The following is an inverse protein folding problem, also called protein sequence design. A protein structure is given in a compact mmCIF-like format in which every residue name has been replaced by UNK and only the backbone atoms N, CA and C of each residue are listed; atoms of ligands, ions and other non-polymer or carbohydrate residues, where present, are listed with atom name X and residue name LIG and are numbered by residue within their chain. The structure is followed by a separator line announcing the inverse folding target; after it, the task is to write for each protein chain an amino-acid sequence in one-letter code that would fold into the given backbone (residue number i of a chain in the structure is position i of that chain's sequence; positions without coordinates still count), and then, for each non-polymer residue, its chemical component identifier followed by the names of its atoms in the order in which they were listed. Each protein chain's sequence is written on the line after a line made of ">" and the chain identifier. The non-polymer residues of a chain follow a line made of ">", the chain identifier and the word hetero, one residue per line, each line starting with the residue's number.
data_IF_161056238404
#
_entry.id   IF_161056238404
#
_cell.length_a   1.000
_cell.length_b   1.000
_cell.length_c   1.000
_cell.angle_alpha   90.00
_cell.angle_beta   90.00
_cell.angle_gamma   90.00
#
_symmetry.space_group_name_H-M   'P 1'
#
loop_
_entity.id
_entity.type
_entity.pdbx_description
1 polymer ?
#
# COMPACT_ATOMS: atom_id res chain seq x y z
N UNK A 1 16.20 -19.75 12.97
CA UNK A 1 16.69 -18.67 12.24
C UNK A 1 18.01 -19.13 11.41
N UNK A 2 18.60 -19.37 10.22
CA UNK A 2 19.40 -19.91 9.72
C UNK A 2 20.07 -18.51 9.44
N UNK A 3 21.34 -18.24 9.55
CA UNK A 3 21.66 -17.03 8.89
C UNK A 3 22.28 -16.97 7.53
N UNK A 4 21.20 -17.43 6.56
CA UNK A 4 21.35 -17.57 5.37
C UNK A 4 21.37 -15.93 4.75
N UNK A 5 22.51 -15.43 3.51
CA UNK A 5 22.13 -14.41 3.15
C UNK A 5 20.91 -14.34 2.27
N UNK A 6 20.45 -12.71 1.98
CA UNK A 6 19.05 -12.44 1.65
C UNK A 6 19.47 -13.38 -0.12
N UNK A 7 18.71 -13.67 -0.84
CA UNK A 7 18.84 -13.94 -2.02
C UNK A 7 18.58 -12.01 -2.65
N UNK A 8 17.64 -11.51 -2.40
CA UNK A 8 17.71 -10.34 -2.94
C UNK A 8 17.51 -9.23 -1.93
N UNK A 9 18.40 -7.90 -1.61
CA UNK A 9 18.52 -6.99 -0.92
C UNK A 9 18.55 -5.55 -1.74
N UNK A 10 17.16 -5.06 -0.77
CA UNK A 10 17.51 -3.52 -0.94
C UNK A 10 17.49 -2.76 0.27
N UNK A 11 18.44 -1.98 -0.01
CA UNK A 11 19.08 -0.70 0.95
C UNK A 11 18.77 0.74 0.81
N UNK A 12 18.17 1.37 1.44
CA UNK A 12 17.98 2.83 1.29
C UNK A 12 16.96 3.51 -0.30
N UNK A 13 16.02 2.03 -0.63
CA UNK A 13 15.84 2.33 -1.90
C UNK A 13 14.60 3.05 -2.08
N UNK A 14 15.05 4.33 -3.27
CA UNK A 14 14.12 5.35 -3.52
C UNK A 14 14.03 5.77 -4.70
N UNK A 15 12.57 5.60 -5.43
CA UNK A 15 11.98 5.78 -6.63
C UNK A 15 11.46 7.25 -6.89
N UNK A 16 11.58 8.17 -7.32
CA UNK A 16 10.78 9.91 -7.64
C UNK A 16 10.76 9.73 -9.00
N UNK A 17 9.79 10.23 -9.36
CA UNK A 17 9.23 10.76 -10.70
C UNK A 17 9.08 12.09 -10.85
N UNK A 18 9.33 12.76 -11.91
CA UNK A 18 8.99 14.07 -11.81
C UNK A 18 7.92 13.99 -12.89
N UNK A 19 7.16 15.54 -12.13
CA UNK A 19 5.89 15.36 -12.32
C UNK A 19 5.31 17.01 -13.25
N UNK A 20 6.96 17.36 -13.66
CA UNK A 20 6.79 18.43 -14.37
C UNK A 20 5.77 18.05 -16.05
N UNK A 21 4.68 19.04 -15.85
CA UNK A 21 4.33 18.45 -17.39
C UNK A 21 4.86 20.25 -18.18
N UNK A 22 6.31 19.68 -18.61
CA UNK A 22 6.65 20.39 -20.03
C UNK A 22 7.85 21.47 -19.57
N UNK A 23 8.73 21.47 -20.27
CA UNK A 23 10.08 22.14 -20.60
C UNK A 23 10.18 23.52 -20.01
N UNK A 24 8.27 24.72 -19.68
CA UNK A 24 8.58 25.67 -19.27
C UNK A 24 8.92 25.82 -17.37
N UNK A 25 8.20 24.33 -17.02
CA UNK A 25 7.82 25.09 -15.57
C UNK A 25 9.48 24.55 -14.96
N UNK A 26 9.87 23.60 -15.76
CA UNK A 26 11.41 23.01 -15.41
C UNK A 26 12.27 24.07 -15.46
N UNK A 27 12.09 25.29 -16.45
CA UNK A 27 12.75 26.24 -16.47
C UNK A 27 12.79 27.56 -15.27
N UNK A 28 11.60 27.55 -14.36
CA UNK A 28 10.90 27.91 -13.57
C UNK A 28 11.37 27.54 -11.95
N UNK A 29 11.76 26.30 -12.19
CA UNK A 29 12.01 25.26 -10.76
C UNK A 29 11.30 25.26 -9.95
N UNK A 30 10.09 24.75 -10.46
CA UNK A 30 8.49 24.40 -9.98
C UNK A 30 8.74 22.77 -10.35
N UNK A 31 9.82 21.81 -10.13
CA UNK A 31 10.07 20.29 -10.32
C UNK A 31 9.18 19.73 -9.07
N UNK A 32 7.84 19.22 -9.41
CA UNK A 32 6.93 18.02 -8.15
C UNK A 32 7.49 17.16 -9.02
N UNK A 33 8.02 16.43 -7.24
CA UNK A 33 8.79 14.99 -7.21
C UNK A 33 7.30 14.14 -6.68
N UNK A 34 6.96 13.14 -7.78
CA UNK A 34 6.15 11.82 -7.14
C UNK A 34 7.21 10.81 -6.47
N UNK A 35 6.50 11.19 -4.93
CA UNK A 35 7.41 9.81 -4.50
C UNK A 35 7.01 8.50 -4.30
N UNK A 36 7.27 8.28 -4.83
CA UNK A 36 6.88 6.29 -5.45
C UNK A 36 7.08 5.33 -4.88
N UNK A 37 8.51 5.67 -4.30
CA UNK A 37 9.23 4.84 -3.37
C UNK A 37 10.02 5.44 -2.31
N UNK A 38 10.40 5.97 -1.28
CA UNK A 38 11.00 6.44 -0.29
C UNK A 38 12.16 5.90 0.75
N UNK A 39 12.87 5.45 0.80
CA UNK A 39 14.33 4.96 1.78
C UNK A 39 13.91 4.00 2.41
N UNK A 40 13.23 3.01 1.00
CA UNK A 40 12.77 1.38 2.08
C UNK A 40 13.61 0.60 1.80
N UNK A 41 13.77 -0.55 2.70
CA UNK A 41 14.91 -1.68 3.05
C UNK A 41 14.03 -2.97 2.93
N UNK A 42 14.10 -3.67 2.25
CA UNK A 42 13.70 -4.68 1.84
C UNK A 42 14.57 -5.98 1.79
N UNK A 43 14.15 -7.37 2.17
CA UNK A 43 14.90 -8.53 2.02
C UNK A 43 13.85 -9.51 1.77
N UNK A 44 14.13 -10.60 0.64
CA UNK A 44 13.82 -11.66 0.22
C UNK A 44 14.59 -12.56 0.19
N UNK A 45 14.78 -13.65 1.14
CA UNK A 45 15.30 -15.03 1.24
C UNK A 45 15.05 -16.30 0.18
N UNK A 46 15.78 -17.30 0.16
CA UNK A 46 15.85 -18.06 -0.46
C UNK A 46 14.63 -18.75 -0.34
N UNK A 47 13.77 -19.09 -1.51
CA UNK A 47 12.24 -20.19 -1.13
C UNK A 47 11.78 -19.61 -0.52
N UNK A 48 11.96 -17.88 -0.39
CA UNK A 48 10.35 -17.09 0.16
C UNK A 48 9.45 -16.66 -0.22
N UNK A 49 7.99 -16.22 0.11
CA UNK A 49 7.45 -15.75 -0.80
C UNK A 49 7.08 -14.13 0.26
N UNK A 50 7.92 -13.24 -0.05
CA UNK A 50 7.21 -11.61 0.86
C UNK A 50 6.24 -11.21 0.10
N UNK A 51 5.50 -11.14 0.69
CA UNK A 51 4.06 -10.27 0.13
C UNK A 51 4.15 -8.89 0.83
N UNK A 52 4.06 -8.16 -0.47
CA UNK A 52 3.79 -6.49 -0.54
C UNK A 52 2.25 -5.86 -0.63
N UNK A 53 1.80 -5.55 0.47
CA UNK A 53 0.40 -4.82 0.41
C UNK A 53 0.39 -3.93 0.88
N UNK A 54 -1.13 -2.99 0.32
CA UNK A 54 -1.21 -1.79 0.91
C UNK A 54 -2.63 -1.01 -0.63
N UNK A 55 -2.71 -0.13 0.10
CA UNK A 55 -4.00 0.93 -1.35
C UNK A 55 -3.17 0.87 -2.57
N UNK A 56 -4.28 0.75 -3.71
CA UNK A 56 -3.72 1.55 -4.97
C UNK A 56 -3.07 2.66 -5.03
N UNK A 57 -2.47 2.85 -5.34
CA UNK A 57 -0.94 3.95 -6.23
C UNK A 57 0.08 4.04 -4.56
N UNK A 58 -0.04 3.42 -3.58
CA UNK A 58 0.67 3.46 -2.52
C UNK A 58 2.46 3.21 -3.02
N UNK A 59 2.91 2.16 -3.90
CA UNK A 59 4.19 2.74 -4.41
C UNK A 59 4.50 1.43 -5.01
N UNK A 60 3.52 0.23 -4.27
CA UNK A 60 3.80 -1.61 -4.67
C UNK A 60 4.87 -1.84 -5.81
N UNK A 61 3.83 -1.31 -7.22
CA UNK A 61 4.58 -1.64 -8.56
C UNK A 61 5.79 -0.89 -8.77
N UNK A 62 5.60 -0.04 -8.79
CA UNK A 62 7.39 1.15 -8.72
C UNK A 62 8.39 0.31 -7.78
N UNK A 63 8.32 -0.47 -6.67
CA UNK A 63 8.82 -1.25 -5.86
C UNK A 63 9.23 -2.45 -6.74
N UNK A 64 8.39 -2.86 -7.11
CA UNK A 64 8.96 -4.47 -7.62
C UNK A 64 9.60 -4.26 -8.82
N UNK A 65 9.07 -3.00 -9.61
CA UNK A 65 10.05 -2.50 -11.17
C UNK A 65 11.10 -1.99 -11.02
N UNK A 66 11.36 -1.46 -9.68
CA UNK A 66 12.61 -0.78 -9.01
C UNK A 66 13.75 -1.98 -8.63
N UNK A 67 13.25 -3.45 -8.13
CA UNK A 67 14.19 -3.76 -7.52
C UNK A 67 14.47 -5.16 -8.85
N UNK A 68 14.19 -4.74 -9.89
CA UNK A 68 14.37 -5.39 -11.05
C UNK A 68 15.60 -4.10 -12.16
N UNK A 69 15.03 -3.15 -11.58
CA UNK A 69 16.08 -2.44 -12.05
C UNK A 69 15.24 -2.39 -13.45
N UNK A 70 13.78 -2.41 -13.47
CA UNK A 70 13.00 -2.23 -15.28
C UNK A 70 12.64 -0.72 -14.71
N UNK A 71 12.77 -0.22 -13.79
CA UNK A 71 12.59 1.30 -13.86
C UNK A 71 13.74 1.71 -12.42
N UNK A 72 14.89 2.85 -13.21
CA UNK A 72 15.97 3.07 -12.61
C UNK A 72 15.66 3.54 -11.00
N UNK A 73 16.01 3.16 -10.13
CA UNK A 73 16.19 3.94 -8.82
C UNK A 73 17.00 5.16 -8.95
N UNK A 74 15.98 6.17 -8.40
CA UNK A 74 16.95 7.59 -8.04
C UNK A 74 17.98 7.54 -6.68
N UNK A 75 17.96 6.69 -5.98
CA UNK A 75 18.72 6.41 -5.01
C UNK A 75 18.66 5.15 -4.48
N UNK A 76 19.34 4.54 -3.63
CA UNK A 76 19.83 3.22 -2.99
C UNK A 76 20.33 2.54 -3.81
N UNK A 77 20.12 1.01 -3.20
CA UNK A 77 21.07 -0.13 -3.76
C UNK A 77 20.23 -1.35 -3.82
N UNK A 78 19.92 -1.72 -4.75
CA UNK A 78 20.02 -3.17 -4.85
C UNK A 78 20.76 -4.43 -5.32
N UNK A 79 20.61 -5.26 -4.42
CA UNK A 79 21.88 -6.71 -4.36
C UNK A 79 21.07 -8.04 -4.69
N UNK A 80 21.15 -8.68 -5.41
CA UNK A 80 21.01 -9.53 -5.66
C UNK A 80 22.32 -10.38 -5.64
N UNK A 81 22.09 -12.16 -4.32
CA UNK A 81 23.34 -12.66 -4.49
C UNK A 81 24.52 -11.78 -4.28
N UNK A 82 24.91 -10.86 -3.44
CA UNK A 82 26.00 -9.99 -3.11
C UNK A 82 26.01 -9.46 -4.56
N UNK A 83 25.82 -9.74 -5.50
CA UNK A 83 25.76 -8.20 -6.69
C UNK A 83 25.08 -7.01 -6.83
N UNK A 84 25.67 -5.76 -6.69
CA UNK A 84 24.70 -4.82 -6.55
C UNK A 84 23.80 -4.49 -8.51
N UNK A 85 22.67 -4.86 -8.02
CA UNK A 85 22.62 -4.25 -9.95
C UNK A 85 21.90 -3.14 -10.12
N UNK A 86 22.52 -1.80 -9.60
CA UNK A 86 22.36 -1.02 -9.84
C UNK A 86 23.88 -0.08 -10.62
N UNK A 87 24.47 -1.01 -10.77
CA UNK A 87 25.96 -0.34 -11.04
C UNK A 87 26.57 -1.82 -12.31
N UNK A 88 25.26 -2.75 -11.91
CA UNK A 88 26.02 -3.54 -13.51
C UNK A 88 25.63 -3.03 -14.62
N UNK A 89 26.47 -3.66 -15.73
CA UNK A 89 26.11 -3.23 -17.16
C UNK A 89 25.52 -3.65 -17.60
N UNK A 90 24.69 -2.93 -18.84
CA UNK A 90 23.42 -3.87 -19.50
C UNK A 90 23.95 -5.20 -19.89
N UNK A 91 24.37 -5.39 -20.82
CA UNK A 91 25.12 -7.04 -20.69
C UNK A 91 24.71 -8.05 -19.82
N UNK A 92 25.04 -7.50 -18.23
CA UNK A 92 25.23 -8.51 -17.26
C UNK A 92 23.79 -8.50 -16.97
N UNK A 93 23.17 -7.31 -16.96
CA UNK A 93 21.69 -7.25 -17.05
C UNK A 93 20.76 -7.97 -17.59
N UNK A 94 21.10 -7.94 -18.60
CA UNK A 94 20.35 -9.33 -19.53
C UNK A 94 20.90 -10.52 -18.91
N UNK A 95 21.79 -10.97 -18.56
CA UNK A 95 21.97 -12.39 -18.31
C UNK A 95 21.03 -12.37 -16.85
N UNK A 96 21.30 -11.81 -16.02
CA UNK A 96 20.25 -11.84 -14.53
C UNK A 96 18.89 -11.56 -14.98
N UNK A 97 18.57 -10.94 -15.98
CA UNK A 97 17.07 -11.30 -16.91
C UNK A 97 16.50 -12.66 -16.74
N UNK A 98 17.81 -13.89 -16.85
CA UNK A 98 17.67 -15.48 -16.53
C UNK A 98 17.27 -15.44 -15.45
N UNK A 99 17.72 -15.21 -14.55
CA UNK A 99 17.28 -15.62 -13.05
C UNK A 99 16.49 -14.48 -12.21
N UNK A 100 16.05 -13.69 -12.86
CA UNK A 100 14.86 -12.61 -11.81
C UNK A 100 14.01 -11.98 -12.97
N UNK A 101 12.84 -13.18 -12.77
CA UNK A 101 11.40 -12.54 -13.66
C UNK A 101 9.97 -11.48 -13.32
N UNK A 102 9.45 -11.04 -13.76
CA UNK A 102 8.40 -10.35 -13.75
C UNK A 102 7.02 -10.87 -14.58
N UNK A 103 5.93 -11.01 -13.22
CA UNK A 103 4.50 -11.53 -14.13
C UNK A 103 3.99 -10.15 -13.98
N UNK A 104 3.30 -9.47 -14.89
CA UNK A 104 2.69 -8.23 -15.12
C UNK A 104 1.40 -8.33 -14.23
N UNK A 105 0.67 -7.24 -13.97
CA UNK A 105 -0.80 -7.00 -13.62
C UNK A 105 -1.82 -7.34 -14.15
N UNK A 106 -1.51 -7.13 -15.79
CA UNK A 106 -2.60 -7.28 -16.61
C UNK A 106 -2.37 -8.21 -17.77
N UNK A 107 -2.94 -9.41 -17.62
CA UNK A 107 -2.65 -10.50 -18.63
C UNK A 107 -3.16 -10.22 -20.46
N UNK A 108 -3.74 -9.16 -20.44
CA UNK A 108 -3.95 -8.53 -21.45
C UNK A 108 -3.47 -7.76 -22.23
N UNK A 109 -2.60 -6.55 -21.74
CA UNK A 109 -1.87 -5.88 -22.21
C UNK A 109 -0.04 -6.67 -22.00
N UNK A 110 0.10 -7.59 -21.28
CA UNK A 110 1.30 -8.00 -21.40
C UNK A 110 1.78 -9.33 -22.28
N UNK A 111 0.73 -9.53 -22.92
CA UNK A 111 0.65 -10.57 -24.00
C UNK A 111 0.49 -10.15 -25.23
N UNK A 112 1.44 -10.25 -26.16
CA UNK A 112 1.50 -9.44 -27.58
C UNK A 112 0.00 -10.48 -28.20
N UNK A 113 -1.42 -9.76 -28.63
CA UNK A 113 -1.95 -10.58 -29.13
C UNK A 113 -1.82 -11.03 -30.55
N UNK A 114 -1.02 -10.67 -31.08
CA UNK A 114 -0.29 -10.79 -32.55
C UNK A 114 0.74 -12.23 -32.78
N UNK A 115 1.08 -12.41 -31.54
CA UNK A 115 1.92 -13.88 -31.57
C UNK A 115 0.86 -15.05 -31.06
N UNK A 116 1.18 -15.88 -31.47
CA UNK A 116 0.71 -17.52 -30.71
C UNK A 116 0.84 -17.65 -29.57
N UNK A 117 0.54 -18.01 -28.42
CA UNK A 117 0.78 -18.81 -26.78
C UNK A 117 2.46 -20.17 -27.27
N UNK A 118 2.62 -20.22 -28.13
CA UNK A 118 4.24 -21.11 -28.35
C UNK A 118 4.82 -19.76 -28.61
N UNK A 119 4.71 -18.67 -29.21
CA UNK A 119 5.76 -18.00 -29.61
C UNK A 119 6.01 -17.37 -28.88
N UNK A 120 5.21 -17.04 -27.75
CA UNK A 120 5.31 -16.20 -26.26
C UNK A 120 6.05 -16.67 -25.74
N UNK A 121 5.30 -17.53 -25.24
CA UNK A 121 6.43 -18.85 -24.00
C UNK A 121 7.63 -19.01 -24.79
N UNK A 122 7.96 -19.11 -25.78
CA UNK A 122 9.32 -19.25 -26.44
C UNK A 122 10.33 -17.99 -26.70
N UNK A 123 9.90 -17.05 -26.77
CA UNK A 123 9.82 -15.76 -27.05
C UNK A 123 11.49 -15.74 -26.03
N UNK A 124 11.28 -16.02 -24.67
CA UNK A 124 12.04 -15.70 -23.81
C UNK A 124 13.65 -16.94 -23.79
N UNK A 125 12.84 -17.95 -24.58
CA UNK A 125 14.17 -19.10 -24.87
C UNK A 125 15.06 -18.73 -26.35
N UNK A 126 14.38 -17.56 -26.98
CA UNK A 126 15.27 -17.25 -27.99
C UNK A 126 16.07 -16.22 -27.97
N UNK A 127 15.51 -15.39 -26.69
CA UNK A 127 15.95 -14.18 -26.80
C UNK A 127 17.72 -14.66 -25.91
N UNK A 128 17.36 -15.64 -25.16
CA UNK A 128 18.63 -16.27 -24.24
C UNK A 128 19.50 -17.04 -24.76
N UNK A 129 19.23 -17.41 -25.64
CA UNK A 129 19.82 -18.80 -26.73
C UNK A 129 19.69 -20.02 -25.83
N UNK A 130 18.53 -20.13 -25.11
CA UNK A 130 18.30 -21.42 -24.31
C UNK A 130 18.31 -22.76 -25.19
N UNK A 131 16.92 -22.53 -26.17
CA UNK A 131 16.40 -24.19 -26.84
C UNK A 131 16.18 -23.51 -28.37
N UNK A 132 16.32 -24.36 -28.98
CA UNK A 132 15.86 -23.68 -30.98
C UNK A 132 15.04 -25.76 -31.10
N UNK A 133 14.49 -25.20 -32.25
CA UNK A 133 13.84 -26.17 -32.68
C UNK A 133 12.83 -26.97 -32.52
N UNK A 134 13.05 -28.14 -32.09
CA UNK A 134 12.41 -29.79 -31.71
C UNK A 134 12.31 -29.48 -30.18
N UNK A 135 13.77 -28.76 -29.50
CA UNK A 135 13.83 -28.67 -27.83
C UNK A 135 13.14 -27.63 -27.43
N UNK A 136 13.16 -26.52 -27.98
CA UNK A 136 12.24 -25.43 -27.72
C UNK A 136 10.65 -25.57 -27.91
N UNK A 137 10.43 -26.55 -28.92
CA UNK A 137 8.69 -27.06 -28.63
C UNK A 137 8.10 -27.80 -27.77
N UNK A 138 9.64 -28.81 -27.46
CA UNK A 138 9.17 -29.96 -26.60
C UNK A 138 9.39 -29.14 -24.91
N UNK A 139 10.04 -27.71 -24.79
CA UNK A 139 9.88 -27.10 -23.67
C UNK A 139 8.67 -26.30 -23.34
N UNK A 140 8.47 -25.55 -24.64
CA UNK A 140 7.00 -25.13 -24.90
C UNK A 140 6.08 -25.79 -24.05
N UNK A 141 5.87 -27.10 -24.53
CA UNK A 141 4.64 -28.25 -24.99
C UNK A 141 4.77 -28.49 -22.64
N UNK A 142 5.84 -28.78 -22.15
CA UNK A 142 6.00 -28.71 -21.11
C UNK A 142 5.90 -27.86 -19.86
N UNK A 143 6.37 -26.87 -20.11
CA UNK A 143 5.85 -25.20 -19.39
C UNK A 143 4.28 -25.55 -19.89
N UNK A 144 3.58 -25.35 -20.90
CA UNK A 144 2.05 -25.37 -20.65
C UNK A 144 1.68 -26.32 -20.22
N UNK A 145 1.98 -27.67 -19.89
CA UNK A 145 1.58 -28.82 -18.83
C UNK A 145 2.06 -28.49 -17.25
N UNK A 146 2.94 -28.07 -16.95
CA UNK A 146 3.10 -27.49 -15.39
C UNK A 146 2.71 -26.77 -15.31
N UNK A 147 2.20 -25.01 -16.16
CA UNK A 147 0.42 -24.41 -15.71
C UNK A 147 -0.74 -24.94 -16.12
N UNK A 148 -0.91 -26.33 -16.34
CA UNK A 148 -1.98 -27.22 -16.67
C UNK A 148 -3.15 -26.55 -17.78
N UNK A 149 -2.14 -26.36 -18.48
CA UNK A 149 -2.36 -26.33 -19.95
C UNK A 149 -2.57 -26.95 -20.60
N UNK A 150 -3.67 -27.29 -21.79
CA UNK A 150 -2.97 -28.21 -22.99
C UNK A 150 -1.74 -27.91 -23.76
N UNK A 151 -0.62 -29.13 -24.27
CA UNK A 151 0.04 -28.45 -25.12
C UNK A 151 -0.33 -28.04 -26.53
N UNK A 152 -1.21 -28.66 -27.05
CA UNK A 152 -2.21 -28.11 -28.37
C UNK A 152 -2.48 -26.14 -28.41
N UNK A 153 -2.48 -26.03 -27.32
CA UNK A 153 -3.01 -24.57 -26.92
C UNK A 153 -1.59 -24.19 -27.92
N UNK A 154 -0.81 -24.31 -27.49
CA UNK A 154 0.40 -23.21 -28.04
C UNK A 154 0.29 -23.11 -29.40
N UNK A 155 -0.35 -23.30 -30.11
CA UNK A 155 -0.65 -22.89 -31.79
C UNK A 155 -1.84 -21.66 -31.61
N UNK A 156 -2.75 -21.73 -30.45
CA UNK A 156 -3.96 -20.39 -30.46
C UNK A 156 -3.36 -19.12 -29.84
N UNK A 157 -3.77 -18.57 -29.91
CA UNK A 157 -3.74 -16.95 -29.84
C UNK A 157 -4.09 -16.84 -28.21
N UNK A 158 -3.49 -15.70 -27.34
CA UNK A 158 -4.80 -15.22 -26.53
C UNK A 158 -5.46 -14.85 -26.56
N UNK A 159 -6.12 -14.29 -27.23
CA UNK A 159 -7.82 -13.96 -27.12
C UNK A 159 -8.58 -15.17 -27.39
N UNK A 160 -8.04 -16.43 -27.22
CA UNK A 160 -9.23 -17.70 -27.89
C UNK A 160 -8.92 -18.26 -25.92
N UNK A 161 -8.00 -17.59 -24.76
CA UNK A 161 -7.92 -18.42 -23.78
C UNK A 161 -8.96 -17.01 -22.63
N UNK A 162 -9.15 -17.64 -21.45
CA UNK A 162 -10.05 -16.73 -20.10
C UNK A 162 -8.76 -16.13 -19.69
N UNK A 163 -9.66 -15.14 -18.64
CA UNK A 163 -8.38 -14.69 -17.77
C UNK A 163 -6.98 -15.12 -17.05
N UNK A 164 -7.85 -16.13 -16.30
CA UNK A 164 -6.47 -17.00 -15.82
C UNK A 164 -5.75 -17.84 -16.38
N UNK A 165 -6.44 -18.78 -17.64
CA UNK A 165 -5.69 -18.92 -18.75
C UNK A 165 -4.34 -18.51 -19.22
N UNK A 166 -4.54 -17.08 -19.24
CA UNK A 166 -3.99 -16.01 -19.93
C UNK A 166 -3.14 -15.74 -18.37
N UNK A 167 -2.96 -15.96 -17.43
CA UNK A 167 -2.39 -15.60 -16.43
C UNK A 167 -1.24 -16.93 -16.34
N UNK A 168 -1.70 -17.80 -15.91
CA UNK A 168 -1.28 -19.26 -16.60
C UNK A 168 -0.13 -19.65 -18.00
N UNK A 169 -0.49 -18.20 -19.00
CA UNK A 169 0.63 -18.65 -19.91
C UNK A 169 1.53 -17.24 -19.58
N UNK A 170 1.00 -16.39 -18.72
CA UNK A 170 1.99 -15.77 -18.18
C UNK A 170 3.36 -16.00 -17.29
N UNK A 171 2.76 -16.96 -16.65
CA UNK A 171 3.26 -17.53 -15.64
C UNK A 171 4.29 -18.77 -16.30
N UNK A 172 3.74 -19.14 -17.43
CA UNK A 172 5.02 -20.16 -17.74
C UNK A 172 6.00 -19.62 -18.97
N UNK A 173 5.39 -18.29 -19.32
CA UNK A 173 6.67 -17.57 -19.96
C UNK A 173 7.94 -16.79 -19.05
N UNK A 174 7.50 -16.61 -18.29
CA UNK A 174 8.17 -15.94 -16.19
C UNK A 174 9.15 -17.63 -16.72
N UNK A 175 8.46 -18.88 -16.47
CA UNK A 175 9.10 -20.19 -16.00
C UNK A 175 10.15 -20.54 -16.79
N UNK A 176 10.01 -20.19 -18.66
CA UNK A 176 10.79 -20.89 -19.57
C UNK A 176 12.30 -20.78 -19.36
N UNK A 177 12.74 -19.47 -18.55
CA UNK A 177 14.16 -18.83 -18.35
C UNK A 177 14.73 -19.90 -17.05
N UNK A 178 14.21 -20.81 -16.18
CA UNK A 178 14.29 -21.25 -15.02
C UNK A 178 14.56 -20.15 -14.19
N UNK A 179 13.73 -19.30 -13.89
CA UNK A 179 14.26 -17.96 -12.67
C UNK A 179 14.80 -18.65 -11.45
N UNK A 180 15.40 -18.05 -10.44
CA UNK A 180 15.29 -18.33 -9.14
C UNK A 180 14.24 -17.35 -8.49
N UNK A 181 14.03 -15.86 -8.96
CA UNK A 181 13.23 -15.00 -8.20
C UNK A 181 11.87 -14.70 -9.11
N UNK A 182 10.63 -14.23 -8.83
CA UNK A 182 9.60 -13.57 -9.80
C UNK A 182 9.11 -12.60 -9.09
N UNK A 183 8.63 -11.81 -9.15
CA UNK A 183 7.94 -10.41 -9.08
C UNK A 183 6.70 -10.62 -9.98
N UNK A 184 5.65 -10.85 -8.22
CA UNK A 184 3.79 -11.03 -9.14
C UNK A 184 3.60 -9.95 -8.51
N UNK A 185 3.39 -8.89 -9.90
CA UNK A 185 2.54 -7.93 -9.60
C UNK A 185 1.25 -8.06 -9.66
N UNK A 186 0.25 -8.23 -8.51
CA UNK A 186 -0.63 -8.44 -8.61
C UNK A 186 -1.66 -9.23 -9.52
N UNK A 187 -1.44 -10.71 -9.74
CA UNK A 187 -1.14 -11.18 -10.65
C UNK A 187 -2.66 -12.16 -10.46
N UNK A 188 -3.03 -12.14 -9.65
CA UNK A 188 -4.40 -12.49 -9.59
C UNK A 188 -5.79 -11.55 -9.29
N UNK A 189 -5.72 -9.56 -9.37
CA UNK A 189 -6.59 -8.83 -8.90
C UNK A 189 -7.82 -8.51 -10.36
N UNK A 190 -7.36 -8.94 -11.49
CA UNK A 190 -8.49 -9.03 -12.47
C UNK A 190 -9.50 -10.45 -12.61
N UNK A 191 -9.31 -11.56 -11.47
CA UNK A 191 -9.61 -12.65 -11.68
C UNK A 191 -10.72 -13.01 -10.89
N UNK A 192 -12.12 -13.86 -10.65
CA UNK A 192 -12.69 -14.32 -10.02
C UNK A 192 -12.36 -15.27 -8.88
N UNK A 193 -12.58 -15.19 -7.74
CA UNK A 193 -12.22 -15.65 -6.21
C UNK A 193 -12.00 -17.24 -7.05
N UNK A 194 -12.70 -17.83 -7.40
CA UNK A 194 -12.51 -19.34 -7.90
C UNK A 194 -10.85 -19.48 -8.25
N UNK A 195 -11.15 -18.77 -9.66
CA UNK A 195 -9.26 -18.84 -10.59
C UNK A 195 -8.56 -18.11 -9.67
N UNK A 196 -8.69 -17.17 -8.59
CA UNK A 196 -7.48 -16.23 -8.16
C UNK A 196 -7.01 -17.53 -7.26
N UNK A 197 -7.76 -18.61 -6.13
CA UNK A 197 -7.35 -19.62 -5.52
C UNK A 197 -6.48 -20.60 -6.19
N UNK A 198 -6.91 -20.79 -7.29
CA UNK A 198 -6.22 -21.97 -8.42
C UNK A 198 -4.98 -21.29 -8.96
N UNK A 199 -4.76 -19.88 -9.18
CA UNK A 199 -3.66 -19.50 -9.52
C UNK A 199 -2.78 -19.51 -8.37
N UNK A 200 -2.67 -19.18 -6.81
CA UNK A 200 -2.32 -18.92 -5.62
C UNK A 200 -1.75 -19.99 -5.67
N UNK A 201 -2.35 -20.94 -5.41
CA UNK A 201 -2.17 -22.86 -5.07
C UNK A 201 -1.18 -23.44 -6.41
N UNK A 202 -1.43 -23.03 -7.63
CA UNK A 202 -0.39 -22.85 -8.93
C UNK A 202 1.13 -22.57 -8.67
N UNK A 203 1.26 -21.29 -7.80
CA UNK A 203 2.16 -20.51 -7.66
C UNK A 203 2.90 -21.11 -6.50
N UNK A 204 2.24 -21.48 -5.54
CA UNK A 204 2.82 -22.66 -4.38
C UNK A 204 3.49 -23.65 -4.91
N UNK A 205 2.82 -24.84 -5.16
CA UNK A 205 3.26 -25.80 -6.41
C UNK A 205 4.40 -25.48 -7.23
N UNK A 206 4.48 -24.66 -7.70
CA UNK A 206 5.47 -24.19 -8.64
C UNK A 206 6.98 -23.47 -7.84
N UNK A 207 7.02 -22.95 -6.53
CA UNK A 207 7.61 -22.31 -5.53
C UNK A 207 8.33 -23.91 -4.97
N UNK A 208 7.57 -24.80 -4.33
CA UNK A 208 7.91 -26.22 -3.98
C UNK A 208 8.93 -27.21 -4.96
N UNK A 209 7.73 -27.08 -7.01
CA UNK A 209 8.61 -28.05 -7.00
C UNK A 209 10.21 -27.06 -8.10
N UNK A 210 9.96 -25.78 -8.00
CA UNK A 210 11.49 -25.13 -8.69
C UNK A 210 12.05 -24.37 -7.77
N UNK A 211 11.92 -24.31 -5.72
CA UNK A 211 12.91 -23.70 -5.46
C UNK A 211 12.38 -21.89 -5.66
N UNK A 212 11.49 -22.03 -6.15
CA UNK A 212 11.67 -20.12 -6.57
C UNK A 212 11.34 -19.22 -5.47
N UNK A 213 11.60 -18.41 -5.42
CA UNK A 213 11.54 -16.93 -4.47
C UNK A 213 10.62 -16.21 -4.94
N UNK A 214 9.62 -15.39 -4.16
CA UNK A 214 8.60 -14.59 -4.79
C UNK A 214 8.40 -13.29 -4.08
N UNK A 215 8.65 -11.98 -4.62
CA UNK A 215 7.67 -11.03 -4.11
C UNK A 215 6.41 -11.11 -4.78
N UNK A 216 5.96 -10.98 -3.57
CA UNK A 216 3.95 -10.63 -4.29
C UNK A 216 3.37 -9.38 -3.59
N UNK A 217 3.04 -8.95 -4.65
CA UNK A 217 2.26 -7.75 -5.16
C UNK A 217 0.75 -7.79 -5.15
N UNK A 218 0.31 -7.53 -4.14
CA UNK A 218 -1.20 -7.42 -4.04
C UNK A 218 -2.13 -6.22 -2.99
N UNK A 219 -3.46 -5.75 -3.47
CA UNK A 219 -3.77 -4.55 -2.45
C UNK A 219 -5.17 -5.82 -1.52
N UNK A 220 -4.99 -6.65 -1.57
CA UNK A 220 -5.94 -7.60 -1.14
C UNK A 220 -4.97 -8.09 0.60
N UNK A 221 -5.10 -8.19 1.30
CA UNK A 221 -4.82 -8.88 2.39
C UNK A 221 -5.05 -10.33 2.71
N UNK A 222 -6.03 -11.03 2.26
CA UNK A 222 -6.44 -12.37 2.09
C UNK A 222 -6.01 -12.91 1.45
N UNK A 223 -5.73 -12.27 0.24
CA UNK A 223 -4.54 -13.35 -0.90
C UNK A 223 -3.16 -13.56 -0.40
N UNK A 224 -2.92 -12.12 0.47
CA UNK A 224 -1.19 -12.19 0.95
C UNK A 224 -1.19 -13.48 1.77
N UNK A 225 -2.28 -13.48 2.64
CA UNK A 225 -2.33 -14.23 3.94
C UNK A 225 -1.87 -15.50 3.31
N UNK A 226 -2.44 -16.02 2.02
CA UNK A 226 -2.32 -17.65 1.85
C UNK A 226 -1.31 -17.85 1.59
N UNK A 227 -0.27 -16.72 1.12
CA UNK A 227 0.52 -17.47 0.01
C UNK A 227 1.95 -17.05 -0.06
N UNK A 228 1.95 -15.91 1.62
CA UNK A 228 3.23 -15.56 2.08
C UNK A 228 3.77 -15.69 2.88
N UNK A 229 5.58 -15.44 3.87
CA UNK A 229 5.71 -15.68 4.59
C UNK A 229 5.98 -14.72 5.55
N UNK A 230 6.49 -14.02 4.66
CA UNK A 230 6.48 -12.53 5.20
C UNK A 230 5.52 -11.69 4.85
N UNK A 231 5.03 -10.26 5.39
CA UNK A 231 4.55 -9.76 4.70
C UNK A 231 5.22 -7.92 5.22
N UNK A 232 5.06 -7.41 4.25
CA UNK A 232 5.26 -5.14 4.19
C UNK A 232 4.11 -4.97 3.76
N UNK A 233 3.86 -4.08 4.73
CA UNK A 233 2.32 -2.79 4.75
C UNK A 233 2.99 -1.81 4.08
N UNK A 234 2.78 -1.41 3.00
CA UNK A 234 3.32 -0.31 2.49
C UNK A 234 2.31 1.09 2.28
N UNK A 235 2.30 2.00 2.78
CA UNK A 235 1.71 3.25 2.68
C UNK A 235 2.66 4.83 2.27
N UNK A 236 2.35 4.93 0.95
CA UNK A 236 2.67 6.41 0.53
C UNK A 236 4.32 6.28 0.38
N UNK A 237 4.68 5.27 -0.30
CA UNK A 237 6.52 4.87 -0.72
C UNK A 237 6.92 4.74 0.56
N UNK A 238 6.06 4.32 1.75
CA UNK A 238 7.10 3.25 2.80
C UNK A 238 6.32 2.38 3.37
N UNK A 239 7.39 2.11 4.12
CA UNK A 239 6.67 0.95 4.84
C UNK A 239 6.19 1.20 6.46
N UNK A 240 5.08 0.87 6.53
CA UNK A 240 4.59 1.03 7.66
C UNK A 240 4.67 -0.15 8.79
N UNK A 241 4.65 -1.59 8.39
CA UNK A 241 4.74 -2.40 9.15
C UNK A 241 5.45 -3.71 8.26
N UNK A 242 5.79 -4.55 9.02
CA UNK A 242 6.76 -6.10 8.41
C UNK A 242 6.90 -6.77 9.50
N UNK A 243 6.45 -8.21 9.08
CA UNK A 243 6.34 -9.20 10.07
C UNK A 243 6.45 -10.69 9.63
N UNK A 244 6.39 -11.25 9.88
CA UNK A 244 5.74 -13.02 9.89
C UNK A 244 4.17 -12.49 9.39
N UNK A 245 3.70 -13.53 8.11
CA UNK A 245 2.14 -13.37 7.79
C UNK A 245 1.32 -13.96 9.45
N UNK A 246 1.93 -14.54 10.18
CA UNK A 246 1.41 -14.86 11.44
C UNK A 246 1.45 -13.20 12.53
N UNK A 247 3.01 -12.71 12.68
CA UNK A 247 2.78 -11.51 13.94
C UNK A 247 2.03 -10.03 12.45
N UNK A 248 2.11 -10.56 11.38
CA UNK A 248 1.19 -8.97 10.80
C UNK A 248 -0.23 -8.87 10.60
N UNK A 249 -0.79 -10.33 11.27
CA UNK A 249 -1.94 -10.86 11.38
C UNK A 249 -2.80 -10.92 12.84
N UNK A 250 -1.52 -10.48 13.75
CA UNK A 250 -1.77 -10.47 15.42
C UNK A 250 -1.55 -9.20 15.64
N UNK A 251 -2.32 -8.88 17.04
CA UNK A 251 -1.99 -7.51 17.63
C UNK A 251 -0.34 -7.81 18.19
N UNK A 252 0.33 -6.45 18.17
CA UNK A 252 0.04 -5.26 18.05
C UNK A 252 -0.25 -4.64 16.41
N UNK A 253 -0.94 -3.94 15.83
CA UNK A 253 -0.71 -3.07 14.49
C UNK A 253 -0.56 -1.69 14.34
N UNK A 254 -0.19 -1.20 13.30
CA UNK A 254 -0.10 -0.34 12.82
C UNK A 254 -1.34 0.02 12.42
N UNK A 255 -1.78 1.49 12.91
CA UNK A 255 -3.48 1.64 12.56
C UNK A 255 -3.76 1.64 11.38
N UNK A 256 -2.62 1.84 10.20
CA UNK A 256 -2.83 1.47 8.79
C UNK A 256 -3.27 -0.11 8.57
N UNK A 257 -2.60 -0.80 9.20
CA UNK A 257 -2.54 -2.66 8.63
C UNK A 257 -4.09 -3.11 9.47
N UNK A 258 -4.36 -2.60 10.78
CA UNK A 258 -5.37 -3.11 11.47
C UNK A 258 -6.99 -2.33 10.62
N UNK A 259 -7.14 -0.93 9.93
CA UNK A 259 -7.79 -0.31 9.16
C UNK A 259 -7.84 -1.39 7.80
N UNK A 260 -6.88 -2.05 7.30
CA UNK A 260 -6.78 -2.82 5.71
C UNK A 260 -7.52 -4.37 6.27
N UNK A 261 -7.39 -4.82 7.93
CA UNK A 261 -7.98 -6.28 8.19
C UNK A 261 -8.98 -5.96 8.55
N UNK A 262 -9.71 -4.46 9.39
CA UNK A 262 -11.28 -4.98 9.39
C UNK A 262 -12.17 -4.41 8.01
N UNK A 263 -11.24 -4.69 7.03
CA UNK A 263 -11.90 -4.68 5.95
C UNK A 263 -12.25 -6.33 5.38
N UNK A 264 -11.24 -7.21 5.89
CA UNK A 264 -11.37 -8.31 5.53
C UNK A 264 -12.89 -8.98 5.96
N UNK A 265 -13.67 -9.65 4.75
CA UNK A 265 -15.22 -9.91 5.07
C UNK A 265 -15.04 -11.54 5.69
N UNK A 266 -15.87 -11.60 7.00
CA UNK A 266 -15.79 -12.57 7.63
C UNK A 266 -16.77 -13.57 7.12
N UNK A 267 -16.20 -14.80 6.59
CA UNK A 267 -17.38 -15.81 6.08
C UNK A 267 -18.57 -15.98 6.94
N UNK A 268 -18.76 -15.63 8.48
CA UNK A 268 -19.92 -16.15 9.22
C UNK A 268 -20.94 -14.76 8.78
N UNK A 269 -22.35 -15.11 8.04
CA UNK A 269 -23.04 -14.26 7.77
C UNK A 269 -24.10 -13.53 8.73
N UNK A 270 -23.32 -13.61 10.49
CA UNK A 270 -24.44 -13.33 11.45
C UNK A 270 -22.97 -12.04 12.10
N UNK A 271 -22.17 -12.18 11.04
CA UNK A 271 -21.06 -11.12 11.66
C UNK A 271 -20.94 -9.41 11.82
N UNK A 272 -21.77 -9.30 13.09
CA UNK A 272 -21.19 -7.58 12.88
C UNK A 272 -20.07 -6.93 13.31
N UNK A 273 -19.27 -7.28 13.19
CA UNK A 273 -17.65 -6.36 12.88
C UNK A 273 -17.50 -4.96 12.64
N UNK A 274 -16.79 -4.09 13.65
CA UNK A 274 -16.34 -3.19 13.64
C UNK A 274 -15.91 -3.05 12.32
N UNK A 275 -16.07 -2.62 10.96
CA UNK A 275 -15.31 -1.80 9.98
C UNK A 275 -14.47 -0.63 10.02
N UNK A 276 -13.48 -0.03 10.59
CA UNK A 276 -12.96 0.50 10.60
C UNK A 276 -12.80 1.98 8.87
N UNK A 277 -14.05 3.12 9.04
CA UNK A 277 -13.43 3.50 7.87
C UNK A 277 -12.42 4.57 7.83
N UNK A 278 -11.43 4.17 7.12
CA UNK A 278 -10.78 5.54 7.25
C UNK A 278 -11.12 7.10 6.51
N UNK A 279 -10.99 8.02 7.05
CA UNK A 279 -11.57 9.25 6.50
C UNK A 279 -10.48 9.87 5.44
N UNK A 280 -11.35 10.51 4.12
CA UNK A 280 -10.95 11.11 3.49
C UNK A 280 -9.97 10.54 2.26
N UNK A 281 -9.80 10.84 1.08
CA UNK A 281 -8.62 10.31 0.52
C UNK A 281 -7.35 9.88 0.47
N UNK A 282 -6.49 9.03 -0.14
CA UNK A 282 -5.08 9.20 -0.36
C UNK A 282 -4.22 10.95 -0.17
N UNK A 283 -3.54 10.70 0.71
CA UNK A 283 -2.74 12.06 0.33
C UNK A 283 -1.90 11.84 -1.16
N UNK A 284 -1.74 13.24 -1.93
CA UNK A 284 -0.73 13.09 -2.88
C UNK A 284 0.29 13.09 -2.56
N UNK A 285 0.99 12.16 -3.63
CA UNK A 285 2.20 11.12 -3.69
C UNK A 285 3.46 12.53 -3.81
N UNK A 286 2.94 13.73 -4.32
CA UNK A 286 3.71 14.67 -4.27
C UNK A 286 4.14 15.47 -3.85
N UNK A 287 2.79 15.24 -2.80
CA UNK A 287 3.42 16.39 -1.52
C UNK A 287 3.19 15.58 -0.05
N UNK A 288 3.59 14.63 0.38
CA UNK A 288 3.42 14.05 1.47
C UNK A 288 2.96 14.23 2.73
N UNK A 289 2.08 13.94 3.52
CA UNK A 289 2.24 14.76 5.22
C UNK A 289 3.39 14.51 5.55
N UNK A 290 3.89 15.21 6.12
CA UNK A 290 5.43 15.41 7.19
C UNK A 290 4.97 14.62 8.66
N UNK A 291 6.30 14.10 8.80
CA UNK A 291 6.33 13.50 10.30
C UNK A 291 5.69 11.75 9.77
N UNK A 292 4.63 11.58 10.85
CA UNK A 292 4.02 9.93 9.98
C UNK A 292 3.35 10.06 8.69
N UNK A 293 3.66 9.95 7.43
CA UNK A 293 2.40 9.83 6.36
C UNK A 293 1.20 9.22 6.68
N UNK A 294 0.43 8.46 7.86
CA UNK A 294 -0.50 7.95 7.90
C UNK A 294 -1.34 8.87 8.80
N UNK A 295 -0.50 10.12 9.18
CA UNK A 295 -1.28 10.62 10.48
C UNK A 295 -2.64 11.69 9.92
N UNK A 296 -2.73 12.16 8.75
CA UNK A 296 -4.09 12.35 8.29
C UNK A 296 -5.04 11.57 7.97
N UNK A 297 -4.85 10.33 8.20
CA UNK A 297 -6.21 9.19 7.92
C UNK A 297 -6.01 8.56 9.33
N UNK A 298 -5.49 8.50 10.42
CA UNK A 298 -4.97 8.01 11.41
C UNK A 298 -6.23 7.89 12.67
N UNK A 299 -6.61 7.08 12.68
CA UNK A 299 -7.97 6.90 13.48
C UNK A 299 -7.13 7.15 15.25
N UNK A 300 -5.77 6.82 15.65
CA UNK A 300 -5.38 6.73 16.60
C UNK A 300 -3.96 8.19 16.51
N UNK A 301 -4.24 8.86 15.53
CA UNK A 301 -3.75 10.38 15.69
C UNK A 301 -3.33 10.91 17.15
N UNK A 302 -1.73 10.83 17.61
CA UNK A 302 -1.54 10.81 18.97
C UNK A 302 -1.91 12.79 19.45
N UNK A 303 -2.76 13.17 20.36
CA UNK A 303 -2.50 14.66 21.22
C UNK A 303 -1.45 14.86 21.55
N UNK A 304 -0.97 16.05 21.57
CA UNK A 304 -0.30 16.29 23.06
C UNK A 304 -0.34 16.02 24.21
N UNK A 305 -0.12 16.41 24.75
CA UNK A 305 0.10 16.00 26.46
C UNK A 305 -0.80 17.54 27.48
N UNK A 306 -0.73 18.29 26.71
CA UNK A 306 -1.31 19.58 27.80
C UNK A 306 -3.27 19.49 27.13
N UNK A 307 -3.49 18.21 26.31
CA UNK A 307 -4.85 18.12 25.73
C UNK A 307 -5.47 16.43 26.55
N UNK A 308 -6.53 16.60 27.01
CA UNK A 308 -7.21 15.68 27.40
C UNK A 308 -8.55 15.28 27.01
N UNK A 309 -8.79 14.72 25.96
CA UNK A 309 -9.82 14.65 24.97
C UNK A 309 -10.01 13.15 24.96
N UNK A 310 -11.38 12.57 24.74
CA UNK A 310 -11.73 11.68 23.96
C UNK A 310 -11.23 11.30 22.56
N UNK A 311 -10.65 10.36 22.20
CA UNK A 311 -9.75 9.90 20.78
C UNK A 311 -10.56 10.06 19.77
N UNK A 312 -12.03 9.58 19.48
CA UNK A 312 -12.60 10.44 18.20
C UNK A 312 -12.67 11.86 18.63
N UNK A 313 -13.34 12.88 19.58
CA UNK A 313 -13.30 14.21 19.54
C UNK A 313 -11.92 14.79 18.59
N UNK A 314 -10.82 13.95 19.03
CA UNK A 314 -9.36 14.32 18.92
C UNK A 314 -9.49 14.42 17.39
N UNK A 315 -9.97 13.48 16.86
CA UNK A 315 -9.94 12.76 15.71
C UNK A 315 -11.15 13.92 14.62
N UNK A 316 -11.98 13.98 15.21
CA UNK A 316 -12.79 14.86 14.45
C UNK A 316 -12.88 16.64 14.40
N UNK A 317 -11.52 16.87 15.10
CA UNK A 317 -11.15 18.31 15.61
C UNK A 317 -9.87 18.35 13.87
N UNK A 318 -9.18 17.08 14.02
CA UNK A 318 -8.07 17.08 13.35
C UNK A 318 -8.63 16.59 11.70
N UNK A 319 -9.93 16.52 11.58
CA UNK A 319 -11.11 16.28 10.03
C UNK A 319 -10.83 17.94 9.76
N UNK A 320 -11.45 18.86 10.68
CA UNK A 320 -11.80 19.91 10.88
C UNK A 320 -10.38 20.72 10.32
N UNK A 321 -9.42 20.72 10.97
CA UNK A 321 -8.13 21.17 10.87
C UNK A 321 -7.49 20.81 9.54
N UNK A 322 -7.32 19.57 8.97
CA UNK A 322 -7.62 19.10 7.38
C UNK A 322 -7.92 19.64 6.06
N UNK A 323 -9.38 19.80 6.75
CA UNK A 323 -10.46 20.36 5.55
C UNK A 323 -10.10 21.92 5.56
N UNK A 324 -10.13 22.23 6.58
CA UNK A 324 -9.46 23.87 6.79
C UNK A 324 -8.16 24.19 5.64
N UNK A 325 -7.26 23.24 5.80
CA UNK A 325 -5.86 23.55 5.10
C UNK A 325 -6.68 23.54 3.72
N UNK A 326 -7.05 22.31 3.41
CA UNK A 326 -7.41 22.08 1.65
C UNK A 326 -8.70 23.26 1.37
N UNK A 327 -9.51 24.12 2.15
CA UNK A 327 -10.58 24.83 1.66
C UNK A 327 -9.71 26.08 1.06
N UNK A 328 -10.69 26.77 -0.12
CA UNK A 328 -9.97 28.28 -0.76
C UNK A 328 -11.38 29.26 0.03
N UNK A 329 -12.74 28.50 0.41
CA UNK A 329 -13.75 29.12 0.94
C UNK A 329 -14.99 28.68 2.07
N UNK A 330 -15.69 28.88 2.99
CA UNK A 330 -15.96 28.36 3.80
C UNK A 330 -16.96 27.70 3.34
N UNK A 331 -17.96 27.16 2.51
CA UNK A 331 -18.60 26.72 2.12
C UNK A 331 -17.78 25.10 1.39
N UNK A 332 -16.64 25.36 0.94
CA UNK A 332 -15.66 23.93 1.09
C UNK A 332 -15.62 23.14 2.35
N UNK A 333 -15.45 23.91 3.38
CA UNK A 333 -15.43 23.27 4.72
C UNK A 333 -16.79 22.54 5.21
N UNK A 334 -17.74 23.00 5.00
CA UNK A 334 -19.70 22.61 5.52
C UNK A 334 -19.77 22.31 4.65
N UNK A 335 -19.36 22.09 3.08
CA UNK A 335 -20.17 21.59 2.30
C UNK A 335 -20.72 19.92 2.55
N UNK A 336 -22.09 20.22 2.90
CA UNK A 336 -23.27 18.76 2.60
C UNK A 336 -23.82 19.01 1.45
N UNK A 337 -23.46 17.53 1.11
CA UNK A 337 -24.08 17.15 -0.04
C UNK A 337 -25.42 17.56 0.00
N UNK A 338 -25.57 18.52 -1.61
CA UNK A 338 -27.12 18.72 -1.85
C UNK A 338 -28.29 18.12 -2.16
N UNK A 339 -28.82 16.76 -1.42
CA UNK A 339 -29.50 15.68 -1.15
C UNK A 339 -30.73 15.73 -0.29
N UNK A 340 -31.02 16.65 0.53
CA UNK A 340 -31.40 16.77 1.49
C UNK A 340 -32.19 18.46 1.75
N UNK A 341 -33.01 19.01 1.26
CA UNK A 341 -33.47 20.63 0.87
C UNK A 341 -33.69 20.86 2.64
N UNK A 342 -33.48 22.02 2.51
CA UNK A 342 -33.09 23.14 3.28
C UNK A 342 -32.99 23.53 4.45
N UNK A 343 -31.19 23.70 4.26
CA UNK A 343 -30.15 23.72 4.63
C UNK A 343 -29.61 25.55 4.77
N UNK A 344 -29.43 25.95 5.90
CA UNK A 344 -29.13 27.31 5.51
C UNK A 344 -27.61 27.38 4.81
N UNK A 345 -27.38 28.79 4.52
CA UNK A 345 -26.25 28.87 3.37
C UNK A 345 -25.28 29.56 4.52
N UNK A 346 -24.50 28.72 4.59
CA UNK A 346 -23.07 28.41 5.09
C UNK A 346 -22.58 30.15 5.54
N UNK A 347 -22.72 31.14 4.25
CA UNK A 347 -22.39 32.43 4.21
C UNK A 347 -23.33 33.45 4.35
N UNK A 348 -24.42 33.07 5.36
CA UNK A 348 -25.40 34.02 5.63
C UNK A 348 -25.91 33.41 6.86
N UNK A 349 -25.60 32.46 7.83
CA UNK A 349 -25.55 31.73 8.80
C UNK A 349 -24.88 32.75 10.10
N UNK A 350 -26.25 32.92 10.96
CA UNK A 350 -25.05 33.40 12.41
C UNK A 350 -23.86 32.94 12.57
N UNK A 351 -23.09 33.29 13.88
CA UNK A 351 -21.70 32.73 14.35
C UNK A 351 -22.34 31.09 15.34
N UNK A 352 -23.76 31.47 15.70
CA UNK A 352 -24.28 29.97 16.74
C UNK A 352 -24.61 29.30 15.49
N UNK A 353 -25.39 29.69 14.66
CA UNK A 353 -25.68 29.17 13.52
C UNK A 353 -24.56 28.05 12.58
N UNK A 354 -23.27 28.63 12.43
CA UNK A 354 -22.01 28.31 11.95
C UNK A 354 -21.45 27.77 13.18
N UNK A 355 -21.09 27.55 14.00
CA UNK A 355 -20.82 26.99 15.09
C UNK A 355 -21.56 25.19 15.17
N UNK A 356 -22.73 25.37 15.16
CA UNK A 356 -23.87 24.40 15.10
C UNK A 356 -23.40 23.77 13.93
N UNK A 357 -23.24 24.04 12.77
CA UNK A 357 -23.05 23.39 11.81
C UNK A 357 -21.90 22.79 11.30
N UNK A 358 -20.57 23.41 11.80
CA UNK A 358 -19.23 23.22 11.94
C UNK A 358 -19.13 21.83 12.75
N UNK A 359 -19.63 21.36 13.70
CA UNK A 359 -19.77 20.98 14.92
C UNK A 359 -20.20 19.53 14.69
N UNK A 360 -21.58 19.65 13.46
CA UNK A 360 -22.10 18.43 13.44
C UNK A 360 -21.45 18.53 11.61
N UNK A 361 -21.14 18.59 10.91
CA UNK A 361 -20.30 18.36 9.81
C UNK A 361 -19.46 17.48 10.29
N UNK A 362 -18.72 17.58 11.02
CA UNK A 362 -17.67 16.88 11.61
C UNK A 362 -17.46 15.98 12.97
N UNK A 363 -18.35 15.98 13.49
CA UNK A 363 -19.32 14.68 14.76
C UNK A 363 -18.35 15.41 15.91
N UNK A 364 -18.34 16.94 16.21
CA UNK A 364 -17.76 17.29 17.12
C UNK A 364 -18.44 17.65 18.15
N UNK A 365 -18.55 17.24 19.61
CA UNK A 365 -19.74 17.69 20.12
C UNK A 365 -19.86 19.22 20.80
N UNK A 366 -21.32 19.76 21.23
CA UNK A 366 -21.35 20.93 21.36
C UNK A 366 -20.56 21.81 22.02
N UNK A 367 -20.29 21.07 23.18
CA UNK A 367 -18.92 21.65 24.08
C UNK A 367 -17.64 20.23 23.96
N UNK A 368 -16.97 20.11 24.09
CA UNK A 368 -15.66 19.91 24.30
C UNK A 368 -15.53 20.13 25.59
N UNK A 369 -14.86 18.74 26.47
CA UNK A 369 -14.40 18.46 27.87
C UNK A 369 -13.07 19.74 27.80
N UNK A 370 -12.31 19.68 27.13
CA UNK A 370 -10.96 20.25 27.25
C UNK A 370 -10.91 21.83 27.01
N UNK A 371 -11.28 22.55 27.68
CA UNK A 371 -11.84 24.28 27.92
C UNK A 371 -10.43 24.89 26.95
N UNK A 372 -9.05 24.46 26.73
CA UNK A 372 -7.76 24.94 25.92
C UNK A 372 -8.55 24.57 24.42
N UNK A 373 -8.87 23.58 24.24
CA UNK A 373 -9.82 23.07 23.01
C UNK A 373 -10.96 23.71 22.49
N UNK A 374 -11.79 23.61 24.00
CA UNK A 374 -12.91 24.49 23.04
C UNK A 374 -12.73 26.00 22.99
N UNK A 375 -11.88 26.65 23.39
CA UNK A 375 -11.53 27.90 23.28
C UNK A 375 -10.82 28.31 22.10
N UNK A 376 -9.84 27.60 21.22
CA UNK A 376 -9.49 27.25 20.12
C UNK A 376 -10.10 26.76 19.09
N UNK A 377 -10.75 25.99 19.21
CA UNK A 377 -12.15 25.88 18.21
C UNK A 377 -12.98 26.94 18.15
N UNK A 378 -13.36 27.52 19.28
CA UNK A 378 -14.11 28.68 19.42
C UNK A 378 -13.75 30.24 18.41
N UNK A 379 -12.58 29.86 18.55
CA UNK A 379 -11.42 30.94 18.04
C UNK A 379 -11.56 30.77 16.79
N UNK A 380 -10.81 29.59 16.21
CA UNK A 380 -11.26 29.04 14.76
C UNK A 380 -12.76 29.52 14.10
N UNK A 381 -13.80 29.21 14.81
CA UNK A 381 -15.32 29.51 14.51
C UNK A 381 -15.51 30.95 14.19
N UNK A 382 -15.29 31.59 15.20
CA UNK A 382 -15.44 33.41 14.72
C UNK A 382 -14.19 33.82 13.71
N UNK A 383 -13.25 33.52 13.18
CA UNK A 383 -12.38 33.70 12.19
C UNK A 383 -12.97 33.13 11.09
N UNK A 384 -13.91 31.97 10.94
CA UNK A 384 -14.69 31.72 10.08
C UNK A 384 -16.00 32.76 9.52
N UNK A 385 -16.68 32.64 10.85
CA UNK A 385 -17.74 33.78 10.17
C UNK A 385 -17.90 34.85 9.89
N UNK A 386 -16.16 35.25 10.57
CA UNK A 386 -15.42 36.83 9.69
C UNK A 386 -15.20 36.51 8.05
N UNK A 387 -15.50 35.15 7.87
CA UNK A 387 -14.81 34.96 6.06
C UNK A 387 -13.05 34.96 6.07
N UNK A 388 -12.63 34.82 7.29
CA UNK A 388 -11.03 34.83 7.06
C UNK A 388 -10.66 33.06 7.33
N UNK A 389 -10.89 32.52 5.97
CA UNK A 389 -10.21 31.43 6.07
C UNK A 389 -9.35 30.93 6.54
N UNK A 390 -8.19 31.63 5.88
CA UNK A 390 -6.52 31.45 5.80
C UNK A 390 -6.32 32.21 7.90
N UNK A 391 -7.03 32.84 8.80
CA UNK A 391 -6.79 32.93 9.87
C UNK A 391 -7.61 31.54 10.59
N UNK A 392 -8.31 30.89 10.31
CA UNK A 392 -8.58 29.85 10.67
C UNK A 392 -7.85 28.68 10.62
N UNK A 393 -7.07 28.80 9.35
CA UNK A 393 -6.46 27.75 9.36
C UNK A 393 -4.84 27.77 10.54
N UNK A 394 -4.39 29.05 10.06
CA UNK A 394 -3.29 29.36 11.55
C UNK A 394 -3.74 28.90 12.39
N UNK A 395 -5.19 29.60 12.87
CA UNK A 395 -5.59 28.59 14.33
C UNK A 395 -5.96 27.39 14.73
N UNK A 396 -5.96 26.98 14.11
CA UNK A 396 -6.07 25.28 13.60
C UNK A 396 -4.95 24.78 13.98
N UNK A 397 -3.94 25.56 12.90
CA UNK A 397 -2.52 24.33 13.47
C UNK A 397 -1.74 24.76 14.18
N UNK A 398 -1.78 25.84 14.75
CA UNK A 398 -0.96 26.40 15.66
C UNK A 398 -1.31 25.93 17.26
N UNK A 399 -2.88 25.47 17.20
CA UNK A 399 -3.37 24.98 18.42
C UNK A 399 -3.20 23.27 18.37
N UNK A 400 -3.78 22.94 17.23
CA UNK A 400 -3.91 21.76 16.88
C UNK A 400 -2.53 21.11 16.10
N UNK A 401 -1.08 20.70 16.68
CA UNK A 401 -0.50 20.09 16.30
C UNK A 401 -0.23 18.96 16.76
N UNK A 402 -0.21 17.88 16.28
CA UNK A 402 0.23 16.50 16.70
C UNK A 402 1.20 15.91 16.56
N UNK A 403 2.17 15.51 17.57
CA UNK A 403 3.37 14.77 17.28
C UNK A 403 3.54 13.61 16.12
N UNK A 404 2.40 13.48 15.46
CA UNK A 404 2.55 12.74 14.53
C UNK A 404 2.95 13.86 13.06
N UNK A 405 2.64 14.94 13.25
CA UNK A 405 2.54 15.93 12.17
C UNK A 405 4.10 16.30 12.11
N UNK A 406 4.58 16.59 13.34
CA UNK A 406 6.34 16.48 13.89
C UNK A 406 7.22 15.54 13.13
N UNK A 407 7.23 14.54 14.36
CA UNK A 407 7.97 12.86 14.16
C UNK A 407 7.68 12.06 12.88
N UNK A 408 8.88 11.93 12.41
CA UNK A 408 8.88 10.72 11.42
C UNK A 408 9.37 9.40 12.26
N UNK A 409 7.98 8.45 12.61
CA UNK A 409 8.74 7.21 13.23
C UNK A 409 9.39 6.16 12.16
N UNK A 410 10.50 5.97 13.09
CA UNK A 410 11.38 4.10 12.63
C UNK A 410 10.50 3.15 12.94
N UNK A 411 11.30 2.19 12.42
CA UNK A 411 10.78 0.87 12.50
C UNK A 411 10.84 0.44 13.92
N UNK A 412 10.40 0.59 14.70
CA UNK A 412 10.04 -0.39 16.29
C UNK A 412 10.25 -1.51 15.87
N UNK A 413 10.94 -2.11 17.11
CA UNK A 413 10.48 -3.46 17.22
C UNK A 413 9.45 -3.80 18.20
N UNK A 414 8.21 -4.36 17.97
CA UNK A 414 7.13 -4.56 18.48
C UNK A 414 6.90 -6.53 19.01
N UNK A 415 7.91 -7.62 18.06
CA UNK A 415 8.01 -8.54 18.33
C UNK A 415 9.37 -9.04 17.73
N UNK A 416 9.96 -10.47 17.65
CA UNK A 416 10.91 -10.80 17.39
C UNK A 416 11.98 -11.18 15.80
N UNK A 417 10.43 -10.72 14.97
CA UNK A 417 10.98 -10.23 13.11
C UNK A 417 9.69 -9.35 13.13
N UNK A 418 8.88 -8.89 14.28
CA UNK A 418 7.62 -7.62 13.62
C UNK A 418 7.86 -6.42 14.18
N UNK A 419 8.08 -5.43 13.20
CA UNK A 419 8.72 -3.97 13.59
C UNK A 419 7.22 -3.03 12.40
N UNK A 420 7.26 -2.02 13.40
CA UNK A 420 5.79 -1.34 13.09
C UNK A 420 6.57 0.51 13.46
N UNK A 421 6.01 1.05 11.96
CA UNK A 421 6.58 2.17 11.73
C UNK A 421 5.51 3.31 12.74
N UNK A 422 5.05 2.94 13.65
CA UNK A 422 4.08 3.66 14.12
C UNK A 422 5.16 5.04 16.02
N UNK A 423 4.73 6.34 15.92
CA UNK A 423 4.48 6.51 17.19
C UNK A 423 3.94 5.95 18.41
N UNK A 424 3.14 5.70 18.20
CA UNK A 424 2.32 4.51 19.31
C UNK A 424 2.91 3.98 20.18
N UNK A 425 4.22 3.11 19.37
CA UNK A 425 5.14 1.82 20.36
C UNK A 425 6.36 2.98 20.33
N UNK A 426 6.35 4.03 20.10
CA UNK A 426 7.84 4.83 21.15
C UNK A 426 7.65 5.35 22.14
N UNK A 427 8.22 4.97 23.02
CA UNK A 427 8.48 4.92 24.73
C UNK A 427 8.48 6.53 25.34
N UNK A 428 8.78 7.68 24.04
CA UNK A 428 8.53 8.92 24.47
C UNK A 428 7.26 9.52 23.96
N UNK A 429 6.10 9.06 23.03
CA UNK A 429 4.94 9.43 23.03
C UNK A 429 4.18 8.49 23.71
N UNK A 430 4.32 7.32 24.81
CA UNK A 430 3.24 6.57 24.88
C UNK A 430 2.76 7.09 26.39
N UNK A 431 1.71 7.72 26.07
CA UNK A 431 1.02 8.52 27.13
C UNK A 431 0.15 7.70 28.11
N UNK A 432 0.22 6.03 28.02
CA UNK A 432 -0.20 4.90 28.93
C UNK A 432 -2.04 4.97 28.73
N UNK A 433 -2.30 6.00 27.91
CA UNK A 433 -4.01 5.85 27.56
C UNK A 433 -3.70 4.61 26.63
N UNK A 434 -3.22 3.50 26.29
CA UNK A 434 -3.55 1.95 25.95
C UNK A 434 -4.78 1.84 27.07
N UNK A 435 -5.79 1.73 26.40
CA UNK A 435 -6.90 0.78 26.33
C UNK A 435 -6.62 -0.57 25.79
N UNK A 436 -6.05 -1.17 26.77
CA UNK A 436 -5.73 -2.85 26.44
C UNK A 436 -7.41 -3.38 27.15
N UNK A 437 -7.73 -3.76 25.79
CA UNK A 437 -9.04 -4.48 26.13
C UNK A 437 -10.61 -3.75 25.58
N UNK A 438 -10.67 -3.61 24.14
CA UNK A 438 -11.96 -4.81 23.70
C UNK A 438 -11.59 -5.68 23.53
N UNK A 439 -11.59 -6.52 24.44
CA UNK A 439 -11.76 -7.97 24.28
C UNK A 439 -12.95 -8.33 23.68
N UNK A 440 -13.20 -9.38 22.47
CA UNK A 440 -14.49 -9.59 21.85
C UNK A 440 -14.75 -10.40 22.72
N UNK A 441 -15.98 -10.33 23.35
CA UNK A 441 -16.40 -10.82 24.62
C UNK A 441 -16.47 -12.69 24.23
N UNK A 442 -15.88 -12.99 25.67
CA UNK A 442 -16.02 -14.38 25.85
C UNK A 442 -17.51 -15.14 25.91
N UNK A 443 -17.78 -15.34 24.47
CA UNK A 443 -19.30 -16.49 24.42
C UNK A 443 -19.12 -17.06 24.99
N UNK A 444 -19.13 -17.61 26.49
CA UNK A 444 -19.36 -18.57 27.96
C UNK A 444 -20.26 -20.01 26.48
N UNK A 445 -19.23 -20.74 26.19
CA UNK A 445 -19.99 -21.95 26.13
C UNK A 445 -20.90 -22.59 27.93
N UNK A 446 -21.88 -22.42 27.25
CA UNK A 446 -22.88 -22.98 28.45
C UNK A 446 -24.05 -23.41 27.52
N UNK A 447 -24.04 -25.15 27.33
CA UNK A 447 -24.93 -26.25 27.70
C UNK A 447 -25.20 -26.28 26.29
#
# INVERSE_FOLDING_TARGET
>A
MTDAEPILRAEGLTKYYDSSEGFVDSLLGRTQWVKAVDGVDLELREGETLGVVGESGCGKTTLGRTLLRLVEPTDGSVYYQGEDLTDVSNKRLRDLRKEIQYIFQDPFSSLNPRLTVGDIIGEPLDIHDIAEGEERTGRIYELLETVGLNPSHAHRYPHEFSGGQRQRIGIARALAVDPEIIVCDEPVSALDVSVQAQILNLLEDLQEEFGLSYVFIAHDLSVVEHISDRIVVMYLGEFAEVGTTGEVFDPPYHPYTEALLSAIPEPDPLWEGNQIFLPGNVPSPIDPPSGCRFHTRCPQVIQPEEYDLEQSVWRSIMNLKQRTRDAETLESITATDDTRGGRTDPAEANRSELDGLVREEFDIPQRVSDPQAERALSEAIDRLHAGNVDGARDQLDDAFESPCEVHEPGQIATGDTHEIACLLYDERFDDGRRSVGDEPGDAAADD
#
